data_IF_270557715616
#
_entry.id   IF_270557715616
#
_cell.length_a   1.000
_cell.length_b   1.000
_cell.length_c   1.000
_cell.angle_alpha   90.00
_cell.angle_beta   90.00
_cell.angle_gamma   90.00
#
_symmetry.space_group_name_H-M   'P 1'
#
loop_
_entity.id
_entity.type
_entity.pdbx_description
1 polymer ?
#
# COMPACT_ATOMS: atom_id res chain seq x y z
N UNK A 1 0.06 23.33 -55.32
CA UNK A 1 1.56 23.54 -55.12
C UNK A 1 1.64 22.98 -53.20
N UNK A 2 1.42 21.97 -53.05
CA UNK A 2 1.19 21.69 -51.90
C UNK A 2 2.16 21.41 -51.01
N UNK A 3 2.36 22.24 -49.90
CA UNK A 3 3.53 22.42 -48.83
C UNK A 3 3.64 21.24 -47.82
N UNK A 4 4.11 20.10 -47.92
CA UNK A 4 4.34 18.91 -46.96
C UNK A 4 5.45 19.85 -45.67
N UNK A 5 4.36 20.28 -44.96
CA UNK A 5 5.17 20.98 -43.52
C UNK A 5 6.00 19.60 -42.40
N UNK A 6 6.71 19.51 -42.61
CA UNK A 6 7.67 18.62 -42.19
C UNK A 6 7.47 18.32 -40.25
N UNK A 7 6.24 17.80 -40.17
CA UNK A 7 5.80 17.54 -38.66
C UNK A 7 6.50 16.71 -37.84
N UNK A 8 7.59 16.09 -38.29
CA UNK A 8 7.95 15.29 -38.18
C UNK A 8 8.97 15.24 -36.68
N UNK A 9 9.47 16.19 -36.85
CA UNK A 9 10.33 16.87 -35.33
C UNK A 9 9.91 17.05 -34.06
N UNK A 10 9.11 18.15 -34.49
CA UNK A 10 7.84 18.12 -33.24
C UNK A 10 7.13 17.18 -32.93
N UNK A 11 6.72 15.95 -33.44
CA UNK A 11 6.52 14.65 -32.90
C UNK A 11 7.09 13.95 -32.27
N UNK A 12 8.81 14.00 -32.86
CA UNK A 12 9.68 12.91 -31.95
C UNK A 12 9.62 13.56 -30.64
N UNK A 13 10.33 15.01 -30.56
CA UNK A 13 9.86 15.56 -29.56
C UNK A 13 9.20 16.06 -28.49
N UNK A 14 7.85 15.94 -29.07
CA UNK A 14 6.65 15.47 -27.90
C UNK A 14 7.12 14.20 -27.35
N UNK A 15 7.22 13.14 -28.08
CA UNK A 15 7.11 11.93 -27.64
C UNK A 15 8.41 11.34 -27.06
N UNK A 16 9.59 12.20 -27.06
CA UNK A 16 10.53 11.85 -26.21
C UNK A 16 10.36 12.65 -24.74
N UNK A 17 9.57 13.79 -24.39
CA UNK A 17 8.97 14.32 -23.52
C UNK A 17 8.47 13.90 -22.49
N UNK A 18 7.30 13.23 -22.93
CA UNK A 18 6.25 12.54 -22.40
C UNK A 18 7.23 11.39 -21.76
N UNK A 19 7.65 10.53 -22.50
CA UNK A 19 8.57 9.38 -22.38
C UNK A 19 9.84 9.68 -20.88
N UNK A 20 10.19 11.03 -21.20
CA UNK A 20 11.24 10.54 -20.10
C UNK A 20 10.68 11.76 -18.61
N UNK A 21 8.90 12.32 -18.62
CA UNK A 21 8.26 12.67 -17.40
C UNK A 21 8.42 11.72 -17.37
N UNK A 22 7.34 10.75 -17.83
CA UNK A 22 6.88 9.08 -17.33
C UNK A 22 8.18 8.30 -16.29
N UNK A 23 9.36 8.76 -17.15
CA UNK A 23 10.10 8.08 -16.28
C UNK A 23 10.75 8.78 -15.24
N UNK A 24 10.43 9.83 -14.88
CA UNK A 24 10.81 10.85 -13.63
C UNK A 24 9.51 10.38 -12.54
N UNK A 25 8.62 10.35 -13.11
CA UNK A 25 7.26 9.70 -12.17
C UNK A 25 7.79 8.33 -11.67
N UNK A 26 7.95 7.70 -12.23
CA UNK A 26 7.84 5.92 -11.74
C UNK A 26 9.34 6.18 -11.17
N UNK A 27 10.48 6.72 -11.26
CA UNK A 27 11.60 6.69 -10.49
C UNK A 27 10.99 7.52 -8.95
N UNK A 28 10.74 8.59 -8.92
CA UNK A 28 10.88 9.07 -7.95
C UNK A 28 9.38 8.35 -6.75
N UNK A 29 9.04 7.67 -7.29
CA UNK A 29 7.65 6.72 -6.86
C UNK A 29 8.76 5.52 -6.40
N UNK A 30 9.81 4.48 -6.88
CA UNK A 30 10.63 3.98 -6.47
C UNK A 30 11.64 4.92 -5.00
N UNK A 31 12.33 5.73 -5.46
CA UNK A 31 13.47 5.85 -4.30
C UNK A 31 12.59 7.39 -3.25
N UNK A 32 11.33 7.39 -2.93
CA UNK A 32 10.61 8.15 -2.31
C UNK A 32 11.31 7.10 -0.60
N UNK A 33 11.76 7.94 0.40
CA UNK A 33 11.93 7.63 1.72
C UNK A 33 10.55 7.15 2.00
N UNK A 34 10.98 5.49 2.87
CA UNK A 34 9.60 4.93 3.41
C UNK A 34 8.78 5.88 4.43
N UNK A 35 7.72 6.06 3.55
CA UNK A 35 7.00 7.38 4.81
C UNK A 35 7.20 6.81 6.01
N UNK A 36 7.03 8.11 6.80
CA UNK A 36 7.02 7.75 8.84
C UNK A 36 5.44 7.45 8.67
N UNK A 37 5.79 5.68 8.74
CA UNK A 37 4.25 5.61 9.35
C UNK A 37 3.88 5.85 10.78
N UNK A 38 3.07 6.61 11.18
CA UNK A 38 2.72 7.09 12.42
C UNK A 38 1.54 6.31 12.54
N UNK A 39 1.47 5.18 13.12
CA UNK A 39 0.33 4.47 13.43
C UNK A 39 0.02 4.97 15.43
N UNK A 40 -1.28 6.25 15.19
CA UNK A 40 -2.67 6.12 16.28
C UNK A 40 -2.63 4.75 16.87
N UNK A 41 -1.97 4.60 17.93
CA UNK A 41 -2.79 3.54 18.78
C UNK A 41 -1.34 2.58 19.45
N UNK A 42 -1.43 2.55 20.55
CA UNK A 42 -0.71 1.70 21.48
C UNK A 42 -1.11 0.22 21.00
N UNK A 43 0.12 -0.37 20.24
CA UNK A 43 0.32 -1.85 20.19
C UNK A 43 0.36 -2.82 21.23
N UNK A 44 -0.41 -3.92 21.90
CA UNK A 44 -0.01 -4.87 22.39
C UNK A 44 0.92 -6.03 22.27
N UNK A 45 2.69 -5.24 22.48
CA UNK A 45 3.44 -6.24 22.48
C UNK A 45 4.24 -7.24 23.43
N UNK A 46 4.09 -7.98 23.18
CA UNK A 46 4.32 -9.41 24.15
C UNK A 46 5.51 -10.24 23.92
N UNK A 47 6.74 -9.69 25.01
CA UNK A 47 7.80 -10.24 25.07
C UNK A 47 7.86 -11.75 25.23
N UNK A 48 8.79 -12.41 24.66
CA UNK A 48 8.36 -14.17 25.23
C UNK A 48 7.37 -14.66 24.37
N UNK A 49 6.88 -14.28 23.72
CA UNK A 49 5.37 -14.69 23.04
C UNK A 49 5.30 -16.20 22.49
N UNK A 50 4.03 -17.00 23.26
CA UNK A 50 4.57 -18.42 23.35
C UNK A 50 4.12 -18.84 21.93
N UNK A 51 5.17 -19.93 21.71
CA UNK A 51 5.20 -20.36 20.24
C UNK A 51 4.03 -20.93 19.97
N UNK A 52 3.26 -22.13 21.11
CA UNK A 52 1.79 -22.08 20.77
C UNK A 52 0.82 -21.42 20.08
N UNK A 53 1.24 -20.10 20.72
CA UNK A 53 -0.21 -19.04 20.16
C UNK A 53 0.76 -18.24 18.63
N UNK A 54 2.28 -18.84 18.30
CA UNK A 54 2.19 -18.04 16.77
C UNK A 54 2.03 -18.57 15.74
N UNK A 55 1.29 -19.52 15.71
CA UNK A 55 0.56 -20.25 14.92
C UNK A 55 -1.38 -19.77 14.44
N UNK A 56 -1.50 -19.38 15.74
CA UNK A 56 -2.92 -18.70 15.90
C UNK A 56 -2.95 -16.96 15.25
N UNK A 57 -1.16 -16.51 15.56
CA UNK A 57 -1.39 -15.18 15.23
C UNK A 57 -1.10 -14.92 14.26
N UNK A 58 -0.88 -15.75 12.89
CA UNK A 58 -0.18 -15.60 11.56
C UNK A 58 -1.82 -15.89 10.71
N UNK A 59 -2.22 -17.04 11.59
CA UNK A 59 -3.40 -17.51 11.00
C UNK A 59 -4.71 -15.83 10.96
N UNK A 60 -5.23 -15.45 12.47
CA UNK A 60 -5.54 -14.26 12.64
C UNK A 60 -5.20 -13.34 11.71
N UNK A 61 -3.55 -12.62 11.22
CA UNK A 61 -2.99 -11.68 10.76
C UNK A 61 -3.67 -12.16 9.36
N UNK A 62 -3.38 -13.00 8.42
CA UNK A 62 -3.95 -13.55 7.32
C UNK A 62 -5.29 -13.37 7.11
N UNK A 63 -6.21 -13.87 8.13
CA UNK A 63 -7.69 -13.83 7.83
C UNK A 63 -8.19 -12.48 8.08
N UNK A 64 -7.46 -11.46 9.00
CA UNK A 64 -7.72 -10.04 9.58
C UNK A 64 -7.27 -9.02 8.24
N UNK A 65 -6.25 -9.22 7.92
CA UNK A 65 -5.69 -8.32 6.53
C UNK A 65 -6.20 -8.60 5.43
N UNK A 66 -7.27 -9.98 5.33
CA UNK A 66 -7.56 -9.79 4.02
C UNK A 66 -8.47 -8.66 3.40
N UNK A 67 -9.55 -8.69 4.12
CA UNK A 67 -10.12 -6.88 3.58
C UNK A 67 -9.47 -5.74 3.07
N UNK A 68 -8.19 -5.33 3.73
CA UNK A 68 -7.10 -4.72 3.38
C UNK A 68 -6.80 -4.81 1.53
N UNK A 69 -6.47 -6.09 1.87
CA UNK A 69 -6.20 -6.23 0.58
C UNK A 69 -7.26 -6.02 -0.97
N UNK A 70 -8.01 -7.16 -0.26
CA UNK A 70 -9.19 -7.25 -1.21
C UNK A 70 -9.96 -5.48 -1.90
N UNK A 71 -9.87 -4.81 -1.11
CA UNK A 71 -9.85 -3.15 -1.19
C UNK A 71 -8.82 -2.65 -1.95
N UNK A 72 -7.99 -2.88 -1.59
CA UNK A 72 -6.50 -2.36 -2.91
C UNK A 72 -6.64 -3.60 -4.16
N UNK A 73 -7.38 -4.21 -4.50
CA UNK A 73 -7.36 -5.17 -5.27
C UNK A 73 -8.45 -4.13 -6.62
N UNK A 74 -9.79 -4.22 -5.74
CA UNK A 74 -10.84 -3.57 -6.35
C UNK A 74 -10.73 -2.24 -6.49
N UNK A 75 -11.58 -1.65 -7.18
CA UNK A 75 -11.82 -0.21 -7.36
C UNK A 75 -12.89 0.31 -6.99
N UNK A 76 -13.45 -0.31 -6.34
CA UNK A 76 -14.92 0.11 -5.14
C UNK A 76 -14.66 0.47 -3.98
N UNK A 77 -13.42 -0.05 -3.09
CA UNK A 77 -13.23 0.31 -2.02
C UNK A 77 -14.04 0.10 -0.57
N UNK A 78 -13.57 -1.06 -0.08
CA UNK A 78 -14.84 -1.00 1.15
C UNK A 78 -14.02 -0.31 2.59
N UNK A 79 -14.32 1.04 2.68
CA UNK A 79 -13.21 1.61 3.75
C UNK A 79 -14.51 0.85 5.13
N UNK A 80 -15.02 0.50 5.15
CA UNK A 80 -16.09 0.28 6.20
C UNK A 80 -15.30 -1.14 6.55
N UNK A 81 -15.14 -2.37 5.59
CA UNK A 81 -14.06 -3.60 5.88
C UNK A 81 -12.76 -3.35 5.97
N UNK A 82 -12.24 -2.09 5.89
CA UNK A 82 -11.05 -1.82 6.06
C UNK A 82 -10.56 -1.47 7.30
N UNK A 83 -11.34 -0.05 7.58
CA UNK A 83 -11.96 0.13 8.97
C UNK A 83 -11.72 -0.87 10.41
N UNK A 84 -12.84 -1.72 9.85
CA UNK A 84 -13.02 -2.65 11.38
C UNK A 84 -11.25 -3.82 11.37
N UNK A 85 -10.62 -4.20 9.80
CA UNK A 85 -9.46 -4.92 9.76
C UNK A 85 -8.55 -4.10 10.42
N UNK A 86 -8.27 -2.94 10.53
CA UNK A 86 -7.65 -1.90 10.99
C UNK A 86 -7.85 -2.07 12.61
N UNK A 87 -8.92 -1.86 12.97
CA UNK A 87 -9.33 -2.03 14.56
C UNK A 87 -8.84 -3.07 15.14
N UNK A 88 -9.28 -4.51 14.31
CA UNK A 88 -8.85 -5.63 14.53
C UNK A 88 -6.84 -6.11 14.86
N UNK A 89 -6.24 -5.44 14.27
CA UNK A 89 -4.65 -5.37 14.17
C UNK A 89 -4.41 -4.75 15.12
N UNK A 90 -5.09 -3.70 15.55
CA UNK A 90 -4.58 -2.75 16.70
C UNK A 90 -5.16 -3.59 17.91
N UNK A 91 -5.89 -4.11 18.56
CA UNK A 91 -6.15 -4.90 19.45
C UNK A 91 -5.46 -6.30 19.46
N UNK A 92 -4.78 -6.79 18.39
CA UNK A 92 -4.25 -8.17 18.37
C UNK A 92 -3.09 -7.89 19.37
N UNK A 93 -2.71 -9.12 20.45
CA UNK A 93 -1.01 -9.54 20.64
C UNK A 93 -0.10 -10.01 19.59
N UNK A 94 0.26 -8.78 19.82
CA UNK A 94 2.13 -8.92 18.37
C UNK A 94 3.27 -9.87 19.65
N UNK A 95 3.53 -10.68 18.59
CA UNK A 95 5.18 -11.46 18.92
C UNK A 95 6.08 -9.84 18.93
N UNK A 96 6.83 -10.03 19.54
CA UNK A 96 7.81 -8.65 19.79
C UNK A 96 8.86 -8.26 18.34
N UNK A 97 9.00 -9.63 18.10
CA UNK A 97 9.58 -9.46 16.14
C UNK A 97 8.92 -9.71 15.04
N UNK A 98 8.15 -9.52 15.26
CA UNK A 98 6.58 -9.47 13.93
C UNK A 98 6.14 -8.02 14.32
N UNK A 99 6.94 -7.66 15.09
CA UNK A 99 6.20 -5.18 15.64
C UNK A 99 5.91 -4.72 14.05
N UNK A 100 7.43 -4.70 13.53
CA UNK A 100 7.93 -3.79 12.46
C UNK A 100 6.48 -4.30 11.55
N UNK A 101 6.56 -5.67 11.09
CA UNK A 101 5.41 -6.00 9.82
C UNK A 101 3.88 -5.69 10.15
N UNK A 102 3.96 -5.83 12.02
CA UNK A 102 2.16 -5.32 12.22
C UNK A 102 1.86 -3.76 11.86
N UNK A 103 2.74 -2.74 12.40
CA UNK A 103 2.99 -1.60 12.07
C UNK A 103 2.77 -1.37 10.31
N UNK A 104 3.30 -1.91 9.96
CA UNK A 104 3.82 -1.51 8.40
C UNK A 104 1.86 -1.90 7.53
N UNK A 105 1.47 -3.39 8.16
CA UNK A 105 0.05 -3.69 7.94
C UNK A 105 -0.90 -2.51 8.79
N UNK A 106 -0.66 -1.95 9.70
CA UNK A 106 -1.82 -0.99 10.10
C UNK A 106 -1.54 0.30 9.68
N UNK A 107 -0.43 0.81 9.07
CA UNK A 107 -0.27 1.73 8.24
C UNK A 107 -0.68 1.51 6.78
N UNK A 108 -0.50 0.43 5.96
CA UNK A 108 -1.46 0.26 5.10
C UNK A 108 -2.75 0.34 4.87
N UNK A 109 -3.29 0.00 6.31
CA UNK A 109 -4.73 0.20 6.21
C UNK A 109 -5.34 1.56 6.62
N UNK A 110 -4.63 2.69 6.86
CA UNK A 110 -4.55 4.15 7.17
C UNK A 110 -4.14 4.51 5.73
N UNK A 111 -3.37 4.28 5.07
CA UNK A 111 -3.34 5.04 3.82
C UNK A 111 -4.41 4.42 2.85
N UNK A 112 -4.69 3.37 2.97
CA UNK A 112 -5.72 2.65 1.97
C UNK A 112 -7.11 3.73 2.78
N UNK A 113 -7.42 4.03 3.58
CA UNK A 113 -8.64 4.72 4.40
C UNK A 113 -8.95 6.10 3.97
N UNK A 114 -7.02 6.83 3.89
CA UNK A 114 -7.21 8.29 3.20
C UNK A 114 -7.62 7.82 1.73
N UNK A 115 -6.49 7.44 1.26
CA UNK A 115 -6.91 7.32 -0.33
C UNK A 115 -8.48 7.25 -0.35
N UNK A 116 -9.32 6.23 -0.16
CA UNK A 116 -10.66 5.85 -0.31
C UNK A 116 -11.65 7.08 -0.17
N UNK A 117 -11.31 8.24 1.21
CA UNK A 117 -11.69 9.10 1.05
C UNK A 117 -11.15 10.51 0.46
N UNK A 118 -10.22 10.30 -0.31
CA UNK A 118 -9.61 11.31 -1.01
C UNK A 118 -10.46 11.62 -2.60
N UNK A 119 -9.51 11.71 -3.30
CA UNK A 119 -9.38 11.15 -5.17
C UNK A 119 -9.22 10.27 -5.35
N UNK A 120 -9.41 10.00 -6.69
CA UNK A 120 -9.43 8.65 -7.41
C UNK A 120 -7.40 8.65 -7.59
N UNK A 121 -6.91 9.70 -8.00
CA UNK A 121 -5.74 9.75 -7.65
C UNK A 121 -4.86 9.21 -6.45
N UNK A 122 -4.87 9.77 -5.35
CA UNK A 122 -4.80 9.44 -3.95
C UNK A 122 -5.62 7.90 -3.81
N UNK A 123 -6.72 7.27 -4.24
CA UNK A 123 -6.75 5.77 -3.87
C UNK A 123 -5.96 5.38 -4.91
N UNK A 124 -5.67 5.76 -5.83
CA UNK A 124 -5.15 4.84 -7.10
C UNK A 124 -3.01 4.86 -6.08
N UNK A 125 -2.93 6.03 -5.74
CA UNK A 125 -1.28 5.32 -5.26
C UNK A 125 -1.70 5.13 -3.63
N UNK A 126 -2.52 4.82 -2.96
CA UNK A 126 -2.66 4.09 -1.91
C UNK A 126 -2.98 2.63 -2.30
N UNK A 127 -3.83 2.22 -3.49
CA UNK A 127 -3.97 1.14 -4.19
C UNK A 127 -2.46 0.03 -4.36
N UNK A 128 -1.49 1.31 -5.03
CA UNK A 128 -0.13 0.91 -5.22
C UNK A 128 0.73 0.94 -4.10
N UNK A 129 0.45 1.39 -3.21
CA UNK A 129 1.35 1.48 -2.00
C UNK A 129 0.89 -0.35 -1.09
N UNK A 130 -0.16 0.03 -0.98
CA UNK A 130 -0.73 -1.63 -0.57
C UNK A 130 -0.10 -2.95 -1.24
N UNK A 131 -0.40 -2.86 -2.53
CA UNK A 131 0.23 -3.82 -3.94
C UNK A 131 1.75 -4.42 -3.47
N UNK A 132 2.25 -3.16 -3.16
CA UNK A 132 3.96 -3.14 -2.71
C UNK A 132 4.00 -4.19 -1.74
N UNK A 133 3.57 -3.58 -0.37
CA UNK A 133 3.49 -4.32 0.88
C UNK A 133 3.13 -5.66 0.99
N UNK A 134 2.69 -5.94 -0.25
CA UNK A 134 1.69 -7.57 -0.26
C UNK A 134 2.68 -8.08 -0.87
N UNK A 135 3.09 -7.47 -1.72
CA UNK A 135 4.26 -8.04 -3.03
C UNK A 135 5.86 -8.57 -1.90
N UNK A 136 6.13 -8.16 -0.65
CA UNK A 136 6.96 -7.94 0.31
C UNK A 136 6.78 -9.45 1.25
N UNK A 137 5.36 -9.29 1.67
CA UNK A 137 4.75 -10.06 2.40
C UNK A 137 3.92 -11.32 1.78
N UNK A 138 4.97 -11.71 0.96
CA UNK A 138 4.00 -13.27 0.33
C UNK A 138 4.24 -14.43 0.93
N UNK A 139 4.11 -14.43 2.71
CA UNK A 139 3.74 -15.60 3.55
C UNK A 139 2.38 -15.43 3.65
N UNK A 140 1.66 -13.96 3.60
CA UNK A 140 0.40 -13.58 4.03
C UNK A 140 -0.41 -13.36 3.04
N UNK A 141 -0.24 -14.38 1.60
CA UNK A 141 -1.36 -14.37 0.55
C UNK A 141 -1.73 -15.69 0.42
#
# INVERSE_FOLDING_TARGET
MSKHLVWFPFLMLGLTVILAVTIVFVDRGRNAPPPVIVVDGALNVEEGFPEEKRQAYYADLERISEPIFRAAETNEGDASAVRIARDQLLRMTVPGDERETHIRLIAAANVLMDGISGDADAFADAQLRVKQLYGELKWLQ
#
